data_IF_691711657593
#
_entry.id   IF_691711657593
#
_cell.length_a   1.000
_cell.length_b   1.000
_cell.length_c   1.000
_cell.angle_alpha   90.00
_cell.angle_beta   90.00
_cell.angle_gamma   90.00
#
_symmetry.space_group_name_H-M   'P 1'
#
loop_
_entity.id
_entity.type
_entity.pdbx_description
1 polymer ?
#
# COMPACT_ATOMS: atom_id res chain seq x y z
N UNK A 1 9.21 1.81 17.22
CA UNK A 1 8.90 2.33 16.37
C UNK A 1 9.26 4.03 16.01
N UNK A 2 9.11 4.38 14.57
CA UNK A 2 9.77 5.56 14.08
C UNK A 2 8.30 6.59 13.25
N UNK A 3 8.35 7.56 13.18
CA UNK A 3 7.63 7.86 12.33
C UNK A 3 8.09 7.77 10.72
N UNK A 4 7.72 7.61 9.87
CA UNK A 4 7.76 8.23 8.36
C UNK A 4 6.92 8.28 7.62
N UNK A 5 7.42 8.70 6.20
CA UNK A 5 6.96 10.03 5.53
C UNK A 5 7.16 9.54 4.46
N UNK A 6 6.15 9.19 3.46
CA UNK A 6 6.25 8.59 2.13
C UNK A 6 6.56 9.89 1.15
N UNK A 7 8.01 9.80 0.45
CA UNK A 7 8.57 10.37 -0.07
C UNK A 7 9.59 9.66 -1.52
N UNK A 8 8.97 9.66 -2.75
CA UNK A 8 9.87 9.21 -3.67
C UNK A 8 10.55 10.13 -4.29
N UNK A 9 11.69 9.89 -4.43
CA UNK A 9 12.96 10.71 -5.11
C UNK A 9 12.27 10.89 -6.58
N UNK A 10 12.42 12.33 -6.99
CA UNK A 10 11.87 12.83 -8.12
C UNK A 10 12.76 12.21 -9.59
N UNK A 11 13.92 11.74 -9.56
CA UNK A 11 14.61 10.61 -10.15
C UNK A 11 14.24 9.29 -10.41
N UNK A 12 13.41 8.62 -9.66
CA UNK A 12 12.26 7.42 -9.40
C UNK A 12 11.51 8.13 -10.16
N UNK A 13 10.79 8.86 -9.75
CA UNK A 13 9.62 9.39 -11.53
C UNK A 13 10.10 9.74 -11.96
N UNK A 14 11.17 10.32 -12.82
CA UNK A 14 11.58 10.64 -13.69
C UNK A 14 11.49 9.38 -14.72
N UNK A 15 12.51 8.66 -14.16
CA UNK A 15 12.95 7.29 -14.59
C UNK A 15 11.68 5.94 -14.76
N UNK A 16 10.89 6.06 -14.29
CA UNK A 16 9.26 5.46 -14.35
C UNK A 16 8.83 6.54 -15.65
N UNK A 17 9.07 7.76 -15.71
CA UNK A 17 8.32 8.33 -16.89
C UNK A 17 9.23 7.61 -18.20
N UNK A 18 10.15 8.09 -18.03
CA UNK A 18 11.38 7.56 -19.16
C UNK A 18 10.89 5.82 -19.47
N UNK A 19 10.88 4.97 -18.24
CA UNK A 19 10.37 3.52 -19.05
C UNK A 19 8.92 3.34 -19.57
N UNK A 20 8.34 3.95 -19.03
CA UNK A 20 6.80 4.18 -19.80
C UNK A 20 6.79 4.51 -21.00
N UNK A 21 7.82 5.29 -21.45
CA UNK A 21 8.01 5.58 -22.93
C UNK A 21 8.57 4.91 -23.57
N UNK A 22 9.50 4.36 -23.34
CA UNK A 22 10.13 3.18 -24.02
C UNK A 22 9.91 1.68 -23.80
N UNK A 23 8.08 2.01 -23.46
CA UNK A 23 7.71 0.51 -23.18
C UNK A 23 7.79 -0.29 -24.74
N UNK A 24 8.50 -1.42 -24.41
CA UNK A 24 8.44 -2.44 -25.70
C UNK A 24 6.96 -3.17 -25.56
N UNK A 25 5.87 -3.12 -26.73
CA UNK A 25 4.55 -3.54 -26.18
C UNK A 25 4.99 -5.05 -26.93
N UNK A 26 4.10 -6.15 -26.50
CA UNK A 26 3.46 -7.32 -26.43
C UNK A 26 2.93 -7.52 -27.93
N UNK A 27 3.36 -8.70 -28.64
CA UNK A 27 2.17 -8.87 -29.56
C UNK A 27 0.64 -9.43 -29.06
N UNK A 28 -0.29 -8.76 -30.13
CA UNK A 28 -1.90 -9.08 -30.01
C UNK A 28 -2.45 -9.95 -30.36
N UNK A 29 -2.75 -10.88 -29.67
CA UNK A 29 -3.59 -11.92 -30.82
C UNK A 29 -5.61 -11.94 -30.30
N UNK A 30 -5.95 -12.11 -31.23
CA UNK A 30 -7.16 -11.71 -31.49
C UNK A 30 -7.70 -10.01 -31.08
N UNK A 31 -8.71 -9.98 -30.95
CA UNK A 31 -9.85 -8.43 -30.73
C UNK A 31 -10.05 -8.50 -29.28
N UNK A 32 -10.11 -7.48 -28.25
CA UNK A 32 -10.10 -6.74 -26.95
C UNK A 32 -10.06 -7.81 -26.19
N UNK A 33 -10.66 -8.07 -25.10
CA UNK A 33 -10.28 -8.43 -23.50
C UNK A 33 -10.55 -10.05 -23.87
N UNK A 34 -10.02 -10.72 -25.29
CA UNK A 34 -10.86 -12.31 -25.06
C UNK A 34 -9.84 -12.79 -24.36
N UNK A 35 -8.47 -12.26 -25.09
CA UNK A 35 -7.02 -13.19 -24.21
C UNK A 35 -6.55 -12.89 -22.91
N UNK A 36 -6.68 -11.49 -22.62
CA UNK A 36 -5.66 -11.05 -21.56
C UNK A 36 -6.48 -8.93 -21.58
N UNK A 37 -5.31 -8.75 -21.27
CA UNK A 37 -5.49 -7.18 -20.95
C UNK A 37 -5.57 -6.69 -22.98
N UNK A 38 -6.46 -6.07 -23.34
CA UNK A 38 -6.54 -5.43 -24.87
C UNK A 38 -5.04 -4.36 -24.71
N UNK A 39 -4.59 -4.49 -26.08
CA UNK A 39 -3.32 -3.84 -26.13
C UNK A 39 -3.35 -2.20 -26.07
N UNK A 40 -4.41 -1.78 -26.45
CA UNK A 40 -5.04 -0.51 -26.77
C UNK A 40 -5.41 0.02 -25.53
N UNK A 41 -5.98 -0.34 -24.74
CA UNK A 41 -6.21 -0.09 -23.35
C UNK A 41 -5.27 0.38 -22.70
N UNK A 42 -4.62 -0.95 -22.57
CA UNK A 42 -2.63 -0.80 -21.81
C UNK A 42 -1.99 0.23 -22.33
N UNK A 43 -2.06 0.52 -23.56
CA UNK A 43 -1.03 2.02 -24.13
C UNK A 43 -1.71 2.77 -23.70
N UNK A 44 -2.64 3.21 -24.01
CA UNK A 44 -3.50 4.51 -23.48
C UNK A 44 -3.26 4.52 -21.68
N UNK A 45 -3.38 3.50 -21.22
CA UNK A 45 -3.48 3.54 -19.74
C UNK A 45 -2.30 4.27 -19.20
N UNK A 46 -0.90 3.53 -19.89
CA UNK A 46 0.62 3.63 -19.70
C UNK A 46 1.01 4.91 -19.92
N UNK A 47 0.17 5.69 -20.90
CA UNK A 47 0.32 6.81 -21.69
C UNK A 47 -0.19 7.95 -20.64
N UNK A 48 -1.56 7.72 -19.83
CA UNK A 48 -1.94 8.40 -18.73
C UNK A 48 -1.44 8.47 -17.39
N UNK A 49 -0.61 7.67 -17.35
CA UNK A 49 0.42 7.28 -15.99
C UNK A 49 1.61 8.03 -16.42
N UNK A 50 1.96 7.94 -17.56
CA UNK A 50 3.45 9.03 -18.18
C UNK A 50 3.08 10.53 -17.62
N UNK A 51 2.11 10.83 -18.41
CA UNK A 51 1.38 11.66 -18.46
C UNK A 51 0.90 12.65 -17.51
N UNK A 52 -0.41 12.79 -17.36
CA UNK A 52 -1.11 13.00 -16.61
C UNK A 52 -1.61 12.63 -14.84
N UNK A 53 -0.56 11.48 -14.62
CA UNK A 53 -1.01 10.84 -13.27
C UNK A 53 0.00 12.15 -12.60
N UNK A 54 -0.74 12.69 -11.45
CA UNK A 54 -0.15 13.18 -10.46
C UNK A 54 0.37 12.69 -9.51
N UNK A 55 1.64 11.73 -9.01
CA UNK A 55 2.12 10.79 -8.19
C UNK A 55 2.27 11.86 -6.98
N UNK A 56 2.52 13.16 -6.92
CA UNK A 56 2.88 13.77 -5.90
C UNK A 56 1.54 14.74 -5.13
N UNK A 57 -0.11 13.98 -5.71
CA UNK A 57 -1.03 14.05 -5.29
C UNK A 57 -1.29 12.66 -4.35
N UNK A 58 -1.47 11.49 -4.73
CA UNK A 58 -1.47 10.04 -4.35
C UNK A 58 -0.18 10.28 -3.53
N UNK A 59 1.04 10.69 -3.14
CA UNK A 59 1.63 10.72 -2.38
C UNK A 59 1.25 11.69 -0.60
N UNK A 60 0.86 12.91 -1.22
CA UNK A 60 -0.01 13.69 -0.38
C UNK A 60 -1.05 12.65 0.28
N UNK A 61 -1.96 12.03 -0.72
CA UNK A 61 -3.07 11.23 -0.16
C UNK A 61 -2.93 10.31 0.95
N UNK A 62 -1.45 9.46 0.89
CA UNK A 62 -1.19 8.47 1.05
C UNK A 62 -0.55 8.89 2.59
N UNK A 63 0.00 10.03 2.39
CA UNK A 63 0.83 11.22 4.02
C UNK A 63 -0.19 11.47 4.93
N UNK A 64 -1.85 11.46 4.45
CA UNK A 64 -2.98 11.50 5.21
C UNK A 64 -2.70 10.80 6.50
N UNK A 65 -2.78 9.49 5.92
CA UNK A 65 -2.61 8.86 7.49
C UNK A 65 -0.93 8.77 8.69
N UNK A 66 -1.10 8.30 9.09
CA UNK A 66 0.59 8.00 10.71
C UNK A 66 1.24 6.85 9.90
N UNK A 67 2.36 6.66 9.48
CA UNK A 67 3.11 6.14 8.74
C UNK A 67 4.40 5.88 9.71
N UNK A 68 4.46 4.57 9.97
CA UNK A 68 5.75 3.91 10.75
C UNK A 68 6.22 2.94 10.44
N UNK A 69 7.93 2.93 10.86
CA UNK A 69 8.64 2.01 10.57
C UNK A 69 9.23 1.21 11.76
N UNK A 70 9.12 0.12 11.98
CA UNK A 70 9.73 -0.97 12.97
C UNK A 70 10.57 -1.84 12.62
N UNK A 71 11.73 -2.08 13.55
CA UNK A 71 12.22 -3.07 13.44
C UNK A 71 11.87 -4.33 13.70
N UNK A 72 11.04 -5.20 13.15
CA UNK A 72 10.71 -6.47 12.90
C UNK A 72 11.30 -7.97 13.58
N UNK A 73 12.56 -7.70 13.03
CA UNK A 73 13.63 -8.79 13.13
C UNK A 73 15.19 -8.29 13.14
N UNK A 74 16.39 -8.20 13.27
CA UNK A 74 17.40 -8.26 13.13
C UNK A 74 17.42 -7.40 11.54
N UNK A 75 17.96 -6.24 11.63
CA UNK A 75 17.82 -5.80 10.12
C UNK A 75 17.12 -5.73 9.32
N UNK A 76 15.70 -5.85 9.47
CA UNK A 76 14.36 -5.95 8.52
C UNK A 76 13.57 -5.16 9.20
N UNK A 77 13.07 -4.17 8.45
CA UNK A 77 12.27 -2.78 9.11
C UNK A 77 11.07 -3.21 8.15
N UNK A 78 9.47 -3.51 9.44
CA UNK A 78 8.21 -3.07 9.05
C UNK A 78 7.56 -1.86 9.04
N UNK A 79 7.24 -1.15 7.81
CA UNK A 79 6.22 -0.39 7.29
C UNK A 79 5.06 -0.80 7.23
N UNK A 80 4.01 0.52 8.19
CA UNK A 80 2.88 0.46 8.47
C UNK A 80 1.97 1.55 8.97
N UNK A 81 0.81 1.42 8.33
CA UNK A 81 -0.01 2.85 8.52
C UNK A 81 -0.38 2.42 10.20
N UNK A 82 -0.67 3.21 11.10
CA UNK A 82 -1.13 2.82 12.63
C UNK A 82 -2.21 4.15 12.68
N UNK A 83 -3.60 3.85 12.23
CA UNK A 83 -4.48 5.11 12.72
C UNK A 83 -5.17 4.53 13.86
N UNK A 84 -5.03 5.76 14.59
CA UNK A 84 -6.16 5.50 16.02
C UNK A 84 -7.27 6.04 16.25
N UNK A 85 -8.52 5.37 16.50
CA UNK A 85 -9.69 6.35 16.43
C UNK A 85 -9.41 7.04 18.05
N UNK A 86 -10.73 8.03 17.72
CA UNK A 86 -10.94 8.90 18.93
C UNK A 86 -11.22 8.38 20.25
N UNK A 87 -12.15 6.91 20.20
CA UNK A 87 -12.13 6.41 21.21
C UNK A 87 -11.20 5.31 21.42
N UNK A 88 -10.90 5.94 22.61
CA UNK A 88 -9.64 5.15 23.37
C UNK A 88 -9.87 3.60 23.77
N UNK A 89 -11.17 2.94 23.63
CA UNK A 89 -11.68 2.09 23.96
C UNK A 89 -11.82 1.07 22.84
N UNK A 90 -11.50 1.19 21.66
CA UNK A 90 -11.27 1.12 20.47
C UNK A 90 -10.72 -0.23 20.45
N UNK A 91 -11.19 -1.44 19.27
CA UNK A 91 -9.90 -2.48 19.82
C UNK A 91 -9.31 -2.64 18.34
N UNK A 92 -7.59 -3.10 18.64
CA UNK A 92 -6.87 -3.05 17.67
C UNK A 92 -7.03 -3.80 16.35
N UNK A 93 -7.27 -3.65 15.17
CA UNK A 93 -7.44 -4.23 14.09
C UNK A 93 -6.34 -3.86 13.35
N UNK A 94 -5.78 -5.55 13.00
CA UNK A 94 -5.08 -5.53 12.13
C UNK A 94 -5.87 -5.71 10.17
N UNK A 95 -5.55 -4.96 9.36
CA UNK A 95 -5.71 -4.92 7.55
C UNK A 95 -4.46 -5.59 7.19
N UNK A 96 -4.18 -6.90 6.28
CA UNK A 96 -3.14 -6.90 5.76
C UNK A 96 -3.76 -7.17 4.34
N UNK A 97 -2.81 -6.63 3.29
CA UNK A 97 -2.77 -6.25 1.82
C UNK A 97 -2.69 -7.70 1.20
N UNK A 98 -3.36 -7.93 0.16
CA UNK A 98 -2.79 -9.13 -0.85
C UNK A 98 -1.71 -8.86 -1.93
N UNK A 99 -1.45 -9.75 -2.72
CA UNK A 99 -0.91 -9.47 -4.18
C UNK A 99 -1.86 -9.81 -4.83
N UNK A 100 -1.30 -8.50 -6.47
CA UNK A 100 -0.29 -7.93 -6.05
C UNK A 100 -0.90 -5.89 -5.32
N UNK A 101 -1.34 -6.47 -4.34
CA UNK A 101 -1.92 -5.20 -3.73
C UNK A 101 -0.87 -4.02 -2.86
N UNK A 102 -1.24 -3.22 -2.03
CA UNK A 102 -0.67 -2.72 -1.01
C UNK A 102 -1.47 -2.03 -0.28
N UNK A 103 -1.11 -1.21 0.55
CA UNK A 103 -1.48 -0.34 1.83
C UNK A 103 -2.33 0.58 0.90
N UNK A 104 -2.33 1.16 -0.30
CA UNK A 104 -3.34 1.97 -0.62
C UNK A 104 -4.60 1.35 -0.93
N UNK A 105 -5.29 0.14 -0.95
CA UNK A 105 -6.55 0.07 -0.75
C UNK A 105 -7.00 -0.19 0.62
N UNK A 106 -6.35 0.44 1.39
CA UNK A 106 -6.98 0.44 2.37
C UNK A 106 -7.57 1.61 2.85
N UNK A 107 -7.12 3.22 1.72
CA UNK A 107 -7.60 4.68 2.18
C UNK A 107 -8.38 4.54 2.48
N UNK A 108 -9.56 4.25 1.79
CA UNK A 108 -10.95 5.14 1.64
C UNK A 108 -11.97 4.20 2.80
N UNK A 109 -11.04 2.69 3.37
CA UNK A 109 -11.71 2.35 4.45
C UNK A 109 -11.27 2.80 5.90
N UNK A 110 -10.18 2.93 6.18
CA UNK A 110 -9.66 3.48 7.28
C UNK A 110 -10.11 4.62 8.10
N UNK A 111 -10.79 5.69 7.35
CA UNK A 111 -11.62 6.91 8.58
C UNK A 111 -13.10 6.00 8.66
N UNK A 112 -13.37 4.92 8.19
CA UNK A 112 -14.67 4.78 8.12
C UNK A 112 -14.52 3.88 9.58
N UNK A 113 -13.40 2.91 9.56
CA UNK A 113 -13.46 2.30 10.70
C UNK A 113 -12.67 2.65 12.06
N UNK A 114 -11.90 4.06 11.82
CA UNK A 114 -12.02 4.67 13.04
C UNK A 114 -12.32 5.84 13.61
N UNK A 115 -13.64 6.52 12.41
CA UNK A 115 -14.58 7.42 12.83
C UNK A 115 -15.69 7.53 12.48
N UNK A 116 -16.26 5.79 12.64
CA UNK A 116 -17.70 5.51 12.25
C UNK A 116 -18.99 6.03 12.50
N UNK A 117 -18.77 7.11 13.51
CA UNK A 117 -19.81 7.97 13.80
C UNK A 117 -19.74 9.16 12.86
N UNK A 118 -18.60 9.78 12.09
CA UNK A 118 -18.85 10.93 10.90
C UNK A 118 -19.23 10.10 10.02
N UNK A 119 -19.73 9.00 9.79
CA UNK A 119 -20.25 7.84 8.28
C UNK A 119 -21.94 7.36 8.73
N UNK A 120 -22.19 7.86 9.73
CA UNK A 120 -23.48 7.16 10.30
C UNK A 120 -22.79 5.76 11.25
N UNK A 121 -22.27 5.82 11.19
CA UNK A 121 -21.96 4.66 12.39
C UNK A 121 -22.06 5.16 14.05
N UNK A 122 -21.50 3.94 14.92
CA UNK A 122 -21.74 4.73 16.11
C UNK A 122 -20.08 4.31 16.41
N UNK A 123 -19.44 5.41 17.72
CA UNK A 123 -18.33 5.67 17.98
C UNK A 123 -17.86 3.97 18.61
N UNK A 124 -18.73 3.28 19.41
CA UNK A 124 -18.86 1.95 19.77
C UNK A 124 -18.16 0.95 18.76
N UNK A 125 -18.68 0.84 17.47
CA UNK A 125 -17.99 0.35 16.44
C UNK A 125 -16.28 0.76 15.82
N UNK A 126 -16.01 1.64 16.24
CA UNK A 126 -14.32 2.40 15.78
C UNK A 126 -13.22 0.71 16.30
N UNK A 127 -12.40 0.95 15.37
CA UNK A 127 -11.43 0.13 15.94
C UNK A 127 -9.84 1.00 15.61
N UNK A 128 -9.29 1.02 16.46
CA UNK A 128 -7.89 1.07 16.16
C UNK A 128 -7.12 0.39 14.93
N UNK A 129 -6.44 1.00 13.96
CA UNK A 129 -6.29 0.63 12.57
C UNK A 129 -4.78 0.23 12.07
N UNK A 130 -4.35 -0.71 11.96
CA UNK A 130 -2.95 -1.38 11.30
C UNK A 130 -2.80 -1.81 10.21
N UNK A 131 -2.23 -0.93 9.12
CA UNK A 131 -2.34 -1.51 7.91
C UNK A 131 -0.84 -1.80 7.47
N UNK A 132 0.12 -3.05 7.76
CA UNK A 132 1.60 -3.46 7.64
C UNK A 132 1.54 -3.80 6.30
N UNK A 133 2.36 -3.06 5.22
CA UNK A 133 3.10 -3.22 4.08
C UNK A 133 3.69 -5.05 4.55
N UNK A 134 2.86 -5.51 3.62
CA UNK A 134 4.27 -7.32 3.52
C UNK A 134 5.41 -6.73 4.19
N UNK A 135 6.35 -7.67 3.85
CA UNK A 135 7.63 -7.25 3.67
C UNK A 135 8.32 -7.71 2.29
N UNK A 136 8.96 -6.98 1.93
CA UNK A 136 9.27 -7.12 0.38
C UNK A 136 8.51 -6.04 -0.36
N UNK A 137 6.95 -5.77 0.15
CA UNK A 137 6.00 -4.61 -0.51
C UNK A 137 5.91 -3.22 -0.10
N UNK A 138 5.81 -2.59 -0.99
CA UNK A 138 5.21 -1.04 -0.85
C UNK A 138 7.09 -0.23 0.43
N UNK A 139 6.76 0.07 1.70
CA UNK A 139 7.84 0.48 1.80
C UNK A 139 8.33 -0.32 2.88
N UNK A 140 8.31 -1.70 3.14
CA UNK A 140 8.76 -2.82 4.31
C UNK A 140 10.04 -3.16 3.31
N UNK A 141 11.04 -3.33 4.10
CA UNK A 141 12.60 -4.16 3.71
C UNK A 141 11.75 -5.52 3.31
N UNK A 142 12.52 -5.90 2.60
CA UNK A 142 12.71 -6.96 1.70
C UNK A 142 13.41 -8.53 2.61
N UNK A 143 12.52 -9.35 2.57
CA UNK A 143 13.44 -10.72 3.45
C UNK A 143 14.56 -11.06 2.60
N UNK A 144 15.75 -11.52 2.97
CA UNK A 144 17.34 -11.91 2.75
C UNK A 144 17.79 -12.92 2.17
N UNK A 145 16.73 -14.34 3.03
CA UNK A 145 16.78 -15.27 3.36
C UNK A 145 16.26 -16.24 3.06
N UNK A 146 15.85 -17.24 2.25
CA UNK A 146 14.75 -18.28 1.45
C UNK A 146 13.95 -18.33 2.75
N UNK A 147 13.16 -18.82 2.18
CA UNK A 147 11.94 -19.69 3.33
C UNK A 147 10.99 -18.81 3.54
N UNK A 148 10.80 -17.32 3.00
CA UNK A 148 9.61 -16.73 4.24
C UNK A 148 8.62 -16.95 3.55
N UNK A 149 7.40 -17.57 4.02
CA UNK A 149 6.30 -17.37 3.27
C UNK A 149 5.35 -16.76 4.62
N UNK A 150 3.92 -17.02 4.17
CA UNK A 150 2.71 -16.56 4.98
C UNK A 150 2.54 -16.61 6.52
N UNK A 151 3.33 -18.19 7.03
CA UNK A 151 3.63 -18.12 8.03
C UNK A 151 4.80 -17.58 9.04
N UNK A 152 5.45 -17.13 8.13
CA UNK A 152 6.72 -15.65 8.72
C UNK A 152 5.62 -14.44 8.21
N UNK A 153 5.61 -14.28 7.62
CA UNK A 153 4.02 -13.00 7.83
C UNK A 153 2.95 -12.71 8.95
N UNK A 154 2.70 -14.06 9.05
CA UNK A 154 1.44 -14.48 10.04
C UNK A 154 2.34 -13.74 11.55
N UNK A 155 3.49 -14.64 11.84
CA UNK A 155 3.78 -14.81 13.01
C UNK A 155 4.78 -12.73 12.85
N UNK A 156 4.71 -12.35 11.81
CA UNK A 156 5.72 -10.59 12.06
C UNK A 156 4.64 -9.42 12.38
N UNK A 157 3.32 -9.98 12.06
CA UNK A 157 2.22 -9.10 12.42
C UNK A 157 2.14 -9.40 14.11
N UNK A 158 1.49 -10.85 14.56
CA UNK A 158 1.48 -11.23 15.67
C UNK A 158 2.75 -10.45 16.41
N UNK A 159 4.03 -10.43 16.11
CA UNK A 159 4.60 -9.27 16.52
C UNK A 159 4.96 -7.72 17.12
N UNK A 160 4.26 -7.09 15.45
CA UNK A 160 3.36 -5.99 15.57
C UNK A 160 2.73 -5.12 16.44
N UNK A 161 1.76 -6.42 16.67
CA UNK A 161 0.33 -5.79 17.38
C UNK A 161 0.91 -6.49 18.89
N UNK A 162 1.52 -6.88 19.20
CA UNK A 162 2.30 -7.10 20.92
C UNK A 162 2.97 -5.80 21.08
#
# INVERSE_FOLDING_TARGET
MQPFTIHVADDALKDLKRRLRETRWPDEVGENWQYGTDLSYLKSLCEYWGTEFDWRKQERRLNRFNHYKTEIAPGRRLHFIHQRSSNKNALPLVMTHGWPGSIAEFMDIIPLLTEPQDHGGKTEDAFHVICPSIPGYGYSDAPKEPGFDQKQVAADHVKLMA
#
